data_IF_569510725584
#
_entry.id   IF_569510725584
#
_cell.length_a   1.000
_cell.length_b   1.000
_cell.length_c   1.000
_cell.angle_alpha   90.00
_cell.angle_beta   90.00
_cell.angle_gamma   90.00
#
_symmetry.space_group_name_H-M   'P 1'
#
loop_
_entity.id
_entity.type
_entity.pdbx_description
1 polymer ?
#
# COMPACT_ATOMS: atom_id res chain seq x y z
N UNK A 1 11.43 16.65 -4.77
CA UNK A 1 10.69 18.41 -5.12
C UNK A 1 11.41 18.87 -6.73
N UNK A 2 11.26 19.57 -7.13
CA UNK A 2 11.85 20.69 -8.51
C UNK A 2 11.87 21.67 -7.70
N UNK A 3 13.19 22.95 -7.79
CA UNK A 3 13.21 24.16 -7.47
C UNK A 3 13.97 24.82 -8.67
N UNK A 4 13.58 26.08 -8.80
CA UNK A 4 13.88 27.30 -10.07
C UNK A 4 13.83 28.10 -9.75
N UNK A 5 14.34 29.35 -10.49
CA UNK A 5 14.61 30.65 -9.74
C UNK A 5 13.35 31.61 -10.30
N UNK A 6 12.34 31.94 -9.20
CA UNK A 6 11.00 32.25 -10.07
C UNK A 6 11.63 33.88 -10.84
N UNK A 7 10.59 33.82 -11.69
CA UNK A 7 10.89 35.25 -12.82
C UNK A 7 8.95 35.46 -13.25
N UNK A 8 8.66 36.81 -13.40
CA UNK A 8 7.88 37.43 -14.02
C UNK A 8 7.49 36.62 -15.31
N UNK A 9 6.02 36.23 -15.14
CA UNK A 9 5.31 35.43 -16.61
C UNK A 9 6.00 36.09 -17.84
N UNK A 10 5.68 37.63 -18.06
CA UNK A 10 6.45 38.13 -19.26
C UNK A 10 7.75 37.69 -19.74
N UNK A 11 8.59 37.06 -18.54
CA UNK A 11 9.76 36.47 -19.40
C UNK A 11 9.77 34.74 -18.77
N UNK A 12 8.85 34.54 -19.20
CA UNK A 12 8.81 32.95 -19.08
C UNK A 12 9.52 31.75 -19.66
N UNK A 13 9.42 33.32 -20.87
CA UNK A 13 10.80 31.93 -22.06
C UNK A 13 12.56 32.21 -21.33
N UNK A 14 12.61 32.81 -20.27
CA UNK A 14 13.95 33.05 -19.78
C UNK A 14 13.90 32.10 -18.35
N UNK A 15 12.58 31.39 -18.12
CA UNK A 15 12.61 30.72 -16.43
C UNK A 15 12.31 29.16 -17.20
N UNK A 16 12.26 28.36 -15.92
CA UNK A 16 12.05 27.29 -16.30
C UNK A 16 11.07 26.97 -15.30
N UNK A 17 9.42 26.62 -15.61
CA UNK A 17 8.35 26.15 -14.64
C UNK A 17 8.70 25.19 -14.02
N UNK A 18 8.32 24.93 -12.88
CA UNK A 18 9.08 24.04 -11.49
C UNK A 18 7.87 22.30 -11.80
N UNK A 19 6.43 23.38 -12.06
CA UNK A 19 5.75 22.47 -12.45
C UNK A 19 5.68 21.66 -13.48
N UNK A 20 5.48 22.14 -14.57
CA UNK A 20 5.72 21.39 -15.94
C UNK A 20 6.86 20.36 -15.48
N UNK A 21 8.28 20.95 -14.90
CA UNK A 21 8.72 19.82 -14.94
C UNK A 21 8.75 19.05 -13.72
N UNK A 22 8.45 19.25 -13.13
CA UNK A 22 7.89 17.70 -11.76
C UNK A 22 6.54 16.91 -12.49
N UNK A 23 5.70 17.75 -13.11
CA UNK A 23 4.60 16.79 -14.30
C UNK A 23 5.11 16.18 -15.22
N UNK A 24 6.29 16.43 -15.79
CA UNK A 24 6.95 15.80 -16.90
C UNK A 24 7.98 14.40 -16.75
N UNK A 25 8.25 14.52 -15.22
CA UNK A 25 8.22 13.08 -14.38
C UNK A 25 7.67 11.76 -14.23
N UNK A 26 6.08 11.98 -14.58
CA UNK A 26 4.77 11.56 -14.17
C UNK A 26 4.70 10.07 -15.16
N UNK A 27 5.27 10.50 -16.51
CA UNK A 27 5.00 9.45 -17.50
C UNK A 27 6.10 8.37 -17.33
N UNK A 28 7.19 8.49 -17.05
CA UNK A 28 8.14 7.92 -16.44
C UNK A 28 8.12 6.79 -15.34
N UNK A 29 7.82 7.29 -14.43
CA UNK A 29 6.77 6.60 -13.13
C UNK A 29 5.82 5.66 -13.79
N UNK A 30 5.11 6.31 -14.43
CA UNK A 30 3.84 5.30 -14.91
C UNK A 30 4.42 4.05 -15.75
N UNK A 31 5.42 4.60 -16.33
CA UNK A 31 6.05 3.66 -17.64
C UNK A 31 7.05 2.65 -16.46
N UNK A 32 7.65 2.75 -15.47
CA UNK A 32 7.91 2.17 -14.47
C UNK A 32 7.44 0.92 -13.92
N UNK A 33 5.66 1.97 -13.48
CA UNK A 33 4.66 1.21 -13.15
C UNK A 33 4.50 0.08 -13.89
N UNK A 34 4.20 0.15 -15.28
CA UNK A 34 4.00 -0.83 -15.96
C UNK A 34 4.74 -1.84 -16.19
N UNK A 35 5.83 -2.23 -15.91
CA UNK A 35 7.15 -2.60 -16.32
C UNK A 35 7.15 -3.53 -15.07
N UNK A 36 6.62 -3.10 -14.05
CA UNK A 36 6.72 -4.12 -12.74
C UNK A 36 5.77 -4.65 -12.94
N UNK A 37 3.65 -4.53 -13.57
CA UNK A 37 2.75 -5.34 -13.67
C UNK A 37 3.45 -5.98 -14.39
N UNK A 38 3.89 -5.91 -15.60
CA UNK A 38 4.63 -6.60 -16.60
C UNK A 38 5.24 -8.27 -15.91
N UNK A 39 6.07 -7.81 -14.87
CA UNK A 39 6.56 -9.07 -14.42
C UNK A 39 6.16 -9.35 -13.51
N UNK A 40 4.55 -9.46 -12.97
CA UNK A 40 3.42 -10.09 -11.92
C UNK A 40 3.77 -11.59 -11.86
N UNK A 41 4.15 -11.97 -13.26
CA UNK A 41 4.09 -13.48 -13.43
C UNK A 41 5.06 -14.32 -12.44
N UNK A 42 6.06 -13.25 -12.01
CA UNK A 42 6.88 -14.27 -11.49
C UNK A 42 7.30 -13.90 -10.34
N UNK A 43 5.85 -13.36 -9.25
CA UNK A 43 5.60 -13.12 -7.96
C UNK A 43 4.25 -14.12 -7.73
N UNK A 44 4.50 -15.16 -6.99
CA UNK A 44 3.52 -15.79 -6.27
C UNK A 44 2.39 -15.24 -6.00
N UNK A 45 0.92 -15.73 -6.80
CA UNK A 45 -0.44 -15.13 -6.14
C UNK A 45 -0.66 -13.87 -6.79
N UNK A 46 0.43 -13.19 -7.63
CA UNK A 46 0.24 -12.27 -8.36
C UNK A 46 -0.52 -11.92 -9.76
N UNK A 47 0.28 -13.49 -10.54
CA UNK A 47 -0.11 -13.81 -11.71
C UNK A 47 -1.43 -13.76 -12.08
N UNK A 48 -2.83 -13.76 -11.38
CA UNK A 48 -4.20 -13.31 -11.88
C UNK A 48 -4.33 -11.94 -11.88
N UNK A 49 -4.25 -11.03 -11.26
CA UNK A 49 -3.91 -9.67 -11.18
C UNK A 49 -3.74 -8.67 -11.92
N UNK A 50 -4.78 -7.96 -12.83
CA UNK A 50 -4.25 -7.06 -14.03
C UNK A 50 -3.23 -5.93 -13.75
N UNK A 51 -2.76 -5.64 -12.68
CA UNK A 51 -2.66 -4.54 -11.79
C UNK A 51 -2.29 -4.17 -10.50
N UNK A 52 -1.45 -4.89 -10.19
CA UNK A 52 -1.49 -4.98 -8.77
C UNK A 52 -0.65 -3.95 -8.02
N UNK A 53 0.35 -3.47 -8.75
CA UNK A 53 1.09 -2.29 -8.45
C UNK A 53 0.55 -1.05 -8.45
N UNK A 54 0.72 -0.41 -8.21
CA UNK A 54 0.41 0.92 -8.21
C UNK A 54 1.21 1.74 -7.51
N UNK A 55 1.24 2.92 -8.83
CA UNK A 55 2.31 4.17 -8.39
C UNK A 55 1.12 5.53 -8.54
N UNK A 56 0.70 5.41 -7.04
CA UNK A 56 -0.15 6.50 -6.99
C UNK A 56 0.10 7.91 -6.91
N UNK A 57 0.18 9.21 -7.48
CA UNK A 57 -0.05 10.11 -7.33
C UNK A 57 -0.55 10.94 -6.49
N UNK A 58 -0.83 10.91 -5.18
CA UNK A 58 -1.78 11.03 -4.27
C UNK A 58 -2.11 12.70 -3.75
N UNK A 59 -0.68 13.26 -4.01
CA UNK A 59 -0.64 14.91 -3.90
C UNK A 59 0.00 15.26 -4.64
N UNK A 60 -0.26 16.72 -5.01
CA UNK A 60 0.35 17.86 -6.00
C UNK A 60 0.27 19.07 -5.37
N UNK A 61 1.52 19.91 -5.17
CA UNK A 61 1.40 21.40 -4.73
C UNK A 61 2.60 21.94 -5.11
N UNK A 62 2.31 22.64 -6.14
CA UNK A 62 3.39 23.81 -6.64
C UNK A 62 3.16 25.52 -6.80
N UNK A 63 4.16 26.30 -7.02
CA UNK A 63 3.77 27.48 -7.16
C UNK A 63 3.45 28.33 -6.25
N UNK A 64 3.62 30.04 -6.33
CA UNK A 64 2.92 30.93 -5.29
C UNK A 64 2.35 32.04 -6.27
N UNK A 65 1.92 31.68 -7.15
CA UNK A 65 1.09 33.12 -7.88
C UNK A 65 1.04 32.71 -9.28
N UNK A 66 -0.42 32.88 -9.99
CA UNK A 66 -0.79 32.66 -11.24
C UNK A 66 0.45 33.25 -12.08
N UNK A 67 0.81 34.86 -11.87
CA UNK A 67 1.72 35.93 -12.62
C UNK A 67 3.00 35.56 -12.54
N UNK A 68 3.72 34.43 -11.78
CA UNK A 68 4.93 34.23 -11.92
C UNK A 68 5.16 33.09 -12.15
N UNK A 69 6.19 32.80 -12.82
CA UNK A 69 6.88 31.50 -13.41
C UNK A 69 6.91 30.40 -12.34
N UNK A 70 6.35 29.29 -11.59
CA UNK A 70 6.28 28.65 -10.53
C UNK A 70 8.11 28.28 -10.51
N UNK A 71 8.94 28.57 -8.94
CA UNK A 71 9.98 28.17 -9.00
C UNK A 71 10.43 26.55 -7.81
N UNK A 72 9.11 26.16 -7.54
CA UNK A 72 8.69 24.95 -6.94
C UNK A 72 7.67 23.86 -7.34
N UNK A 73 7.66 22.93 -7.13
CA UNK A 73 7.10 22.12 -7.79
C UNK A 73 7.05 20.82 -6.14
N UNK A 74 6.13 19.88 -5.82
CA UNK A 74 6.37 18.84 -4.87
C UNK A 74 4.95 18.05 -5.27
N UNK A 75 5.48 16.76 -5.49
CA UNK A 75 4.36 15.62 -5.86
C UNK A 75 4.78 14.38 -4.86
N UNK A 76 3.48 14.18 -4.00
CA UNK A 76 3.69 12.48 -3.69
C UNK A 76 3.23 11.48 -4.08
N UNK A 77 4.00 10.77 -3.91
CA UNK A 77 3.11 9.18 -4.81
C UNK A 77 3.36 8.20 -4.00
N UNK A 78 2.33 7.19 -3.99
CA UNK A 78 2.23 5.82 -2.80
C UNK A 78 3.00 5.02 -3.92
N UNK A 79 3.64 4.33 -3.36
CA UNK A 79 3.89 2.99 -4.62
C UNK A 79 4.07 1.90 -3.40
N UNK A 80 3.24 0.70 -4.31
CA UNK A 80 3.50 -1.04 -3.59
C UNK A 80 4.27 -1.66 -4.63
N UNK A 81 4.66 -2.38 -3.47
CA UNK A 81 6.20 -3.08 -4.41
C UNK A 81 5.71 -5.07 -4.23
N UNK A 82 6.17 -5.72 -4.56
CA UNK A 82 5.47 -7.13 -4.32
C UNK A 82 6.44 -7.47 -3.33
N UNK A 83 5.40 -8.38 -2.37
CA UNK A 83 6.39 -9.50 -1.28
C UNK A 83 7.52 -10.16 -1.77
N UNK A 84 8.71 -9.79 -1.25
CA UNK A 84 9.76 -10.07 -0.98
C UNK A 84 11.12 -9.51 -1.64
N UNK A 85 10.20 -7.97 -2.42
CA UNK A 85 10.90 -7.15 -2.77
C UNK A 85 11.84 -6.10 -1.37
N UNK A 86 12.68 -6.19 -1.56
CA UNK A 86 13.06 -4.58 -0.68
C UNK A 86 13.38 -3.63 -0.73
N UNK A 87 12.83 -2.91 0.05
CA UNK A 87 12.34 -0.95 -0.16
C UNK A 87 13.04 -0.70 -1.29
N UNK A 88 14.36 -1.10 -0.24
CA UNK A 88 15.68 -0.13 -1.24
C UNK A 88 16.11 -0.56 -2.37
N UNK A 89 15.58 -1.63 -3.45
CA UNK A 89 16.30 -1.82 -4.23
C UNK A 89 14.77 -1.16 -5.09
N UNK A 90 13.84 -1.71 -4.35
CA UNK A 90 12.93 -0.58 -5.61
C UNK A 90 12.90 1.12 -5.45
N UNK A 91 13.30 1.61 -4.34
CA UNK A 91 13.36 3.00 -4.49
C UNK A 91 14.82 3.24 -5.26
N UNK A 92 15.98 2.06 -5.36
CA UNK A 92 16.93 2.69 -6.51
C UNK A 92 16.93 2.76 -7.60
N UNK A 93 16.07 1.27 -8.24
CA UNK A 93 15.04 1.79 -9.39
C UNK A 93 13.89 2.87 -9.92
N UNK A 94 13.28 3.27 -9.33
CA UNK A 94 12.35 4.46 -8.96
C UNK A 94 13.28 5.61 -9.13
N UNK A 95 14.24 5.50 -8.15
CA UNK A 95 15.52 7.20 -8.30
C UNK A 95 16.00 7.14 -9.70
N UNK A 96 16.19 5.77 -9.97
CA UNK A 96 17.26 5.41 -11.43
C UNK A 96 16.13 6.09 -12.75
N UNK A 97 14.81 5.55 -12.29
CA UNK A 97 13.95 6.29 -13.68
C UNK A 97 14.13 7.64 -13.66
N UNK A 98 13.79 8.40 -12.36
CA UNK A 98 13.63 9.35 -12.14
C UNK A 98 15.01 10.53 -12.87
N UNK A 99 16.12 9.81 -12.34
CA UNK A 99 17.07 10.40 -12.62
C UNK A 99 17.42 10.38 -13.78
N UNK A 100 17.18 9.34 -15.00
CA UNK A 100 16.91 8.99 -16.52
C UNK A 100 16.39 10.14 -17.04
N UNK A 101 14.73 10.22 -16.77
CA UNK A 101 14.44 11.01 -17.33
C UNK A 101 14.94 12.78 -17.08
N UNK A 102 15.46 12.85 -16.18
CA UNK A 102 15.86 14.28 -15.38
C UNK A 102 17.24 14.30 -16.73
N UNK A 103 18.54 13.96 -16.79
CA UNK A 103 19.18 13.63 -17.50
C UNK A 103 18.65 14.23 -18.79
N UNK A 104 17.84 13.85 -19.43
CA UNK A 104 17.51 14.19 -20.80
C UNK A 104 16.62 15.36 -20.86
N UNK A 105 15.60 15.69 -20.05
CA UNK A 105 15.09 16.93 -19.59
C UNK A 105 15.82 18.21 -19.77
N UNK A 106 15.46 19.29 -20.30
CA UNK A 106 16.29 20.11 -20.76
C UNK A 106 16.69 21.08 -19.21
N UNK A 107 15.70 21.11 -18.67
CA UNK A 107 15.84 21.93 -17.22
C UNK A 107 16.57 21.05 -15.82
N UNK A 108 16.08 19.71 -15.75
CA UNK A 108 16.27 18.73 -14.49
C UNK A 108 17.67 18.25 -14.55
N UNK A 109 18.30 18.26 -16.14
CA UNK A 109 19.47 17.72 -15.68
C UNK A 109 20.47 18.40 -14.83
N UNK A 110 20.45 19.99 -14.98
CA UNK A 110 21.20 20.71 -14.18
C UNK A 110 20.63 20.69 -13.15
N UNK A 111 19.31 21.11 -12.56
CA UNK A 111 18.50 21.44 -11.48
C UNK A 111 17.37 19.17 -10.89
N UNK A 112 18.16 18.90 -10.86
CA UNK A 112 17.70 17.19 -10.33
C UNK A 112 17.02 17.13 -8.91
N UNK A 113 15.60 16.57 -9.46
CA UNK A 113 14.68 16.54 -8.45
C UNK A 113 15.09 15.91 -7.12
N UNK A 114 14.65 16.29 -5.97
CA UNK A 114 14.97 15.14 -4.98
C UNK A 114 14.03 14.46 -4.80
N UNK A 115 14.29 13.64 -3.65
CA UNK A 115 13.80 12.47 -3.69
C UNK A 115 13.64 11.77 -2.18
N UNK A 116 13.07 11.94 -1.73
CA UNK A 116 12.61 11.81 0.02
C UNK A 116 11.30 10.87 0.42
N UNK A 117 11.94 9.79 1.18
CA UNK A 117 11.08 8.83 1.64
C UNK A 117 10.81 9.32 2.93
N UNK A 118 8.97 9.81 3.15
CA UNK A 118 8.65 9.81 4.54
C UNK A 118 7.18 9.18 4.80
N UNK A 119 6.98 7.96 4.00
CA UNK A 119 5.98 7.23 4.31
C UNK A 119 6.44 5.19 4.94
N UNK A 120 5.73 4.84 4.99
CA UNK A 120 6.12 3.41 5.00
C UNK A 120 7.01 2.77 4.56
N UNK A 121 8.24 2.72 4.56
CA UNK A 121 9.11 1.69 3.78
C UNK A 121 9.65 0.55 4.14
N UNK A 122 8.83 -0.28 3.95
CA UNK A 122 8.20 -1.31 4.60
C UNK A 122 8.20 -2.46 3.30
N UNK A 123 8.91 -4.41 3.92
CA UNK A 123 8.25 -5.49 3.08
C UNK A 123 7.06 -5.82 3.29
N UNK A 124 6.50 -6.35 2.48
CA UNK A 124 5.45 -6.99 1.89
C UNK A 124 5.50 -8.70 2.40
N UNK A 125 4.39 -9.30 2.82
CA UNK A 125 4.44 -10.66 3.04
C UNK A 125 3.72 -11.35 2.33
N UNK A 126 3.77 -12.78 2.54
CA UNK A 126 2.51 -13.80 1.65
C UNK A 126 2.34 -14.98 2.72
N UNK A 127 1.55 -15.22 3.36
CA UNK A 127 1.60 -16.63 4.17
C UNK A 127 1.98 -18.23 3.38
N UNK A 128 2.57 -18.89 3.54
CA UNK A 128 2.23 -20.50 2.87
C UNK A 128 0.97 -20.93 3.39
N UNK A 129 0.17 -21.52 2.51
CA UNK A 129 -0.92 -22.21 2.32
C UNK A 129 -0.79 -23.55 3.52
N UNK A 130 -1.98 -23.55 3.95
CA UNK A 130 -2.38 -24.63 4.95
C UNK A 130 -1.80 -24.76 6.03
N UNK A 131 -1.33 -23.66 6.82
CA UNK A 131 -0.99 -23.26 8.27
C UNK A 131 -2.57 -24.10 9.24
N UNK A 132 -1.68 -24.26 10.22
CA UNK A 132 -3.32 -25.07 11.06
C UNK A 132 -3.86 -23.69 11.82
N UNK A 133 -3.39 -22.12 11.82
CA UNK A 133 -4.14 -21.06 11.97
C UNK A 133 -5.30 -21.03 10.82
N UNK A 134 -4.72 -20.72 9.57
CA UNK A 134 -5.69 -21.50 8.07
C UNK A 134 -6.87 -22.22 8.54
N UNK A 135 -6.51 -23.72 9.39
CA UNK A 135 -7.17 -24.68 9.10
C UNK A 135 -8.69 -24.55 9.95
N UNK A 136 -7.72 -23.70 10.97
CA UNK A 136 -8.73 -23.24 12.50
C UNK A 136 -10.28 -22.29 12.45
N UNK A 137 -9.28 -21.15 11.29
CA UNK A 137 -10.67 -20.43 10.92
C UNK A 137 -11.00 -20.77 9.98
N UNK A 138 -10.59 -21.25 9.14
CA UNK A 138 -11.90 -22.38 8.03
C UNK A 138 -13.12 -22.83 8.45
N UNK A 139 -12.73 -23.74 9.76
CA UNK A 139 -13.12 -24.16 10.15
C UNK A 139 -14.47 -23.33 11.01
N UNK A 140 -13.72 -22.63 11.66
CA UNK A 140 -14.56 -21.65 12.27
C UNK A 140 -16.01 -20.95 11.03
N UNK A 141 -14.88 -20.50 10.12
CA UNK A 141 -15.67 -19.55 8.91
C UNK A 141 -16.79 -20.36 8.25
N UNK A 142 -16.96 -21.72 8.32
CA UNK A 142 -17.82 -22.43 7.75
C UNK A 142 -18.68 -22.73 9.03
N UNK A 143 -19.04 -23.28 10.41
CA UNK A 143 -19.70 -23.29 11.25
C UNK A 143 -20.20 -21.69 11.14
N UNK A 144 -19.85 -20.91 10.88
CA UNK A 144 -20.66 -19.29 10.96
C UNK A 144 -21.31 -18.88 9.36
N UNK A 145 -20.36 -19.26 8.66
CA UNK A 145 -21.07 -18.80 6.94
C UNK A 145 -21.90 -19.85 6.31
N UNK A 146 -21.60 -20.86 6.81
CA UNK A 146 -22.05 -22.43 5.92
C UNK A 146 -21.70 -22.40 4.76
N UNK A 147 -20.26 -22.17 4.55
CA UNK A 147 -19.73 -21.93 3.25
C UNK A 147 -17.97 -21.85 3.28
N UNK A 148 -17.25 -22.72 2.49
CA UNK A 148 -15.54 -22.39 3.07
C UNK A 148 -15.28 -21.12 2.98
N UNK A 149 -14.25 -20.85 3.52
CA UNK A 149 -13.31 -20.03 3.64
C UNK A 149 -12.68 -19.51 2.08
N UNK A 150 -12.26 -18.43 2.01
CA UNK A 150 -11.52 -18.13 0.26
C UNK A 150 -10.32 -17.15 0.73
N UNK A 151 -9.17 -17.51 0.23
CA UNK A 151 -8.20 -16.69 0.43
C UNK A 151 -7.70 -15.93 -0.74
N UNK A 152 -7.63 -14.91 -0.60
CA UNK A 152 -6.95 -13.72 -1.75
C UNK A 152 -5.93 -12.95 -0.95
N UNK A 153 -5.08 -12.22 -2.32
CA UNK A 153 -3.77 -11.35 -1.99
C UNK A 153 -4.07 -10.32 -2.35
N UNK A 154 -3.62 -9.44 -1.60
CA UNK A 154 -4.08 -7.65 -1.62
C UNK A 154 -2.65 -6.73 -1.51
N UNK A 155 -2.59 -5.91 -2.23
CA UNK A 155 -1.46 -5.25 -2.14
C UNK A 155 -1.45 -3.86 -1.14
N UNK A 156 -2.84 -3.87 -0.33
CA UNK A 156 -2.25 -2.93 0.53
C UNK A 156 -1.49 -3.36 1.78
N UNK A 157 -0.95 -2.17 2.42
CA UNK A 157 -0.32 -2.61 3.43
C UNK A 157 -1.16 -2.63 4.81
N UNK A 158 -0.71 -3.72 5.34
CA UNK A 158 -1.17 -4.11 6.44
C UNK A 158 -0.19 -4.62 8.00
N UNK A 159 -0.61 -4.26 9.20
CA UNK A 159 0.47 -4.02 10.19
C UNK A 159 0.91 -5.60 10.48
N UNK A 160 0.11 -6.85 10.22
CA UNK A 160 -0.13 -8.36 10.45
C UNK A 160 1.78 -8.59 9.31
N UNK A 161 2.30 -7.77 8.67
CA UNK A 161 3.73 -8.04 8.52
C UNK A 161 4.69 -8.22 9.39
N UNK A 162 4.37 -7.19 10.55
CA UNK A 162 5.41 -7.42 11.95
C UNK A 162 5.23 -8.56 12.28
N UNK A 163 4.42 -9.33 12.25
CA UNK A 163 4.21 -10.68 12.73
C UNK A 163 5.12 -11.51 12.08
N UNK A 164 4.79 -11.63 10.84
CA UNK A 164 4.89 -12.66 10.00
C UNK A 164 6.57 -12.31 9.86
N UNK A 165 7.01 -11.04 9.89
CA UNK A 165 8.27 -11.47 9.06
C UNK A 165 9.77 -10.78 10.32
N UNK A 166 9.10 -10.26 11.64
CA UNK A 166 10.20 -10.15 12.81
C UNK A 166 9.88 -11.01 14.14
N UNK A 167 8.97 -11.78 14.20
CA UNK A 167 7.98 -12.55 15.11
C UNK A 167 8.11 -13.93 14.73
N UNK A 168 8.23 -14.34 13.61
CA UNK A 168 8.22 -15.83 12.80
C UNK A 168 6.67 -16.31 13.37
N UNK A 169 5.63 -15.43 13.59
CA UNK A 169 4.50 -15.87 13.85
C UNK A 169 3.38 -15.74 12.58
N UNK A 170 3.00 -16.53 11.86
CA UNK A 170 1.42 -16.31 11.44
C UNK A 170 1.05 -15.16 11.24
N UNK A 171 0.48 -14.46 10.33
CA UNK A 171 -0.45 -13.61 10.74
C UNK A 171 -1.48 -13.51 9.52
N UNK A 172 -2.75 -14.15 9.97
CA UNK A 172 -4.21 -14.42 9.08
C UNK A 172 -4.87 -12.84 9.31
N UNK A 173 -5.54 -12.33 8.19
CA UNK A 173 -6.04 -10.99 7.91
C UNK A 173 -7.51 -11.38 7.42
N UNK A 174 -8.70 -11.30 8.26
CA UNK A 174 -9.83 -11.67 8.11
C UNK A 174 -10.94 -10.84 8.89
N UNK A 175 -11.86 -10.13 8.48
CA UNK A 175 -12.93 -8.86 8.30
C UNK A 175 -13.99 -8.68 7.45
N UNK A 176 -14.97 -7.96 7.80
CA UNK A 176 -15.94 -8.74 7.06
C UNK A 176 -16.31 -7.82 5.74
N UNK A 177 -17.27 -8.06 4.95
CA UNK A 177 -17.93 -7.14 3.43
C UNK A 177 -17.63 -5.90 3.95
N UNK A 178 -16.71 -5.27 2.91
CA UNK A 178 -16.78 -3.77 2.67
C UNK A 178 -16.85 -3.20 1.54
N UNK A 179 -17.51 -2.20 1.30
CA UNK A 179 -17.56 -1.58 -0.25
C UNK A 179 -16.69 0.07 0.12
N UNK A 180 -15.85 0.86 -0.95
CA UNK A 180 -15.95 1.81 -0.99
C UNK A 180 -14.83 2.41 0.07
N UNK A 181 -13.98 1.67 0.22
CA UNK A 181 -12.83 1.74 1.13
C UNK A 181 -12.44 3.03 1.03
N UNK A 182 -12.13 4.17 1.60
CA UNK A 182 -11.50 5.00 1.43
C UNK A 182 -12.03 6.43 1.01
N UNK A 183 -13.37 5.69 0.55
CA UNK A 183 -14.44 6.77 -0.60
C UNK A 183 -15.20 7.31 0.39
N UNK A 184 -16.10 8.38 -0.15
CA UNK A 184 -17.29 9.31 0.80
C UNK A 184 -18.32 8.59 1.18
N UNK A 185 -18.37 7.19 0.68
CA UNK A 185 -19.45 6.51 0.85
C UNK A 185 -19.20 5.48 1.34
N UNK A 186 -17.94 5.00 1.92
CA UNK A 186 -17.57 4.09 2.80
C UNK A 186 -18.27 2.99 3.81
N UNK A 187 -18.40 2.29 3.49
CA UNK A 187 -19.62 1.00 4.80
C UNK A 187 -19.42 -0.58 4.63
N UNK A 188 -19.67 -0.95 5.58
CA UNK A 188 -19.54 -2.51 6.07
C UNK A 188 -20.75 -3.01 6.27
N UNK A 189 -21.13 -3.85 5.82
CA UNK A 189 -22.16 -4.93 6.17
C UNK A 189 -22.44 -5.44 7.52
N UNK A 190 -23.24 -4.61 8.38
CA UNK A 190 -23.67 -5.18 9.84
C UNK A 190 -23.87 -6.97 9.44
N UNK A 191 -24.71 -7.39 8.32
CA UNK A 191 -25.16 -8.76 9.15
C UNK A 191 -23.45 -9.89 8.35
N UNK A 192 -22.93 -9.16 8.17
CA UNK A 192 -21.16 -9.84 7.84
C UNK A 192 -20.49 -9.26 9.06
N UNK A 193 -20.33 -8.27 9.79
CA UNK A 193 -19.55 -8.01 10.66
C UNK A 193 -19.94 -9.21 12.11
N UNK A 194 -21.33 -8.99 11.88
CA UNK A 194 -22.01 -9.73 13.17
C UNK A 194 -21.19 -11.37 12.81
N UNK A 195 -21.40 -11.75 11.59
CA UNK A 195 -21.21 -13.08 11.71
C UNK A 195 -19.82 -13.35 12.08
N UNK A 196 -18.31 -12.33 11.27
CA UNK A 196 -17.27 -12.72 11.58
C UNK A 196 -16.87 -12.28 13.24
N UNK A 197 -17.53 -11.63 13.75
CA UNK A 197 -17.20 -11.59 15.23
C UNK A 197 -17.51 -13.16 15.66
N UNK A 198 -18.41 -13.86 15.70
CA UNK A 198 -19.42 -15.12 15.73
C UNK A 198 -17.76 -16.24 15.49
N UNK A 199 -17.12 -16.21 14.30
CA UNK A 199 -16.01 -16.52 13.42
C UNK A 199 -15.21 -16.39 14.50
N UNK A 200 -14.26 -15.41 14.72
CA UNK A 200 -13.40 -14.75 15.53
C UNK A 200 -13.42 -15.52 17.10
N UNK A 201 -14.62 -15.64 17.40
CA UNK A 201 -15.01 -15.88 19.05
C UNK A 201 -14.65 -17.55 18.81
N UNK A 202 -15.49 -17.92 17.61
CA UNK A 202 -15.06 -19.52 17.66
C UNK A 202 -13.47 -19.82 17.40
N UNK A 203 -13.03 -19.16 16.34
CA UNK A 203 -11.26 -19.04 16.35
C UNK A 203 -10.35 -19.43 17.44
N UNK A 204 -10.59 -17.94 18.50
CA UNK A 204 -9.92 -17.76 19.53
C UNK A 204 -10.53 -19.27 20.50
N UNK A 205 -11.70 -20.07 20.69
CA UNK A 205 -12.06 -20.77 21.31
C UNK A 205 -10.97 -22.31 21.00
N UNK A 206 -11.79 -22.05 20.02
CA UNK A 206 -11.02 -23.45 19.59
C UNK A 206 -8.97 -23.34 19.19
N UNK A 207 -8.37 -22.15 19.54
CA UNK A 207 -6.92 -22.15 18.83
C UNK A 207 -6.18 -22.08 20.63
N UNK A 208 -6.98 -21.43 21.40
CA UNK A 208 -6.44 -20.97 22.80
C UNK A 208 -7.05 -21.95 23.27
N UNK A 209 -8.52 -22.70 23.35
CA UNK A 209 -8.90 -23.69 24.28
C UNK A 209 -9.98 -22.64 25.10
N UNK A 210 -10.14 -23.42 25.71
CA UNK A 210 -11.71 -22.94 27.28
C UNK A 210 -11.47 -23.53 28.33
N UNK A 211 -11.27 -22.90 29.13
CA UNK A 211 -11.37 -23.36 30.50
C UNK A 211 -12.51 -23.37 30.96
N UNK A 212 -12.71 -24.55 31.70
CA UNK A 212 -14.12 -24.58 32.69
C UNK A 212 -14.25 -23.26 33.38
N UNK A 213 -15.79 -23.20 33.32
CA UNK A 213 -16.21 -22.10 34.22
C UNK A 213 -16.13 -22.66 36.09
N UNK A 214 -15.00 -22.51 36.61
CA UNK A 214 -15.09 -23.45 37.91
C UNK A 214 -15.48 -22.33 38.70
N UNK A 215 -16.96 -22.56 39.57
CA UNK A 215 -17.91 -21.60 40.03
C UNK A 215 -16.81 -21.16 41.82
N UNK A 216 -15.91 -20.21 41.28
CA UNK A 216 -15.82 -19.60 42.60
C UNK A 216 -16.78 -19.52 43.52
N UNK A 217 -17.13 -20.17 44.52
CA UNK A 217 -18.09 -19.76 45.63
C UNK A 217 -17.38 -18.48 46.19
N UNK A 218 -18.47 -17.38 45.80
CA UNK A 218 -18.05 -15.97 46.55
C UNK A 218 -18.71 -16.78 48.19
N UNK A 219 -18.45 -16.41 48.97
CA UNK A 219 -18.71 -16.37 50.28
C UNK A 219 -19.84 -15.49 50.44
N UNK A 220 -20.92 -15.62 50.64
CA UNK A 220 -22.25 -14.66 50.80
C UNK A 220 -21.59 -14.04 52.25
N UNK A 221 -21.19 -12.66 52.51
CA UNK A 221 -21.05 -11.84 53.36
C UNK A 221 -22.54 -11.10 53.61
#
# INVERSE_FOLDING_TARGET
MCAAEPVHVREAGQGANAIEAAVSIIPALKTLEREWNDARSEHRYFESLEHPINFNIGKIVGGDWASSVPSWCTFDVRVAIYPGVDPRDAAKEIEGCIGAHAREHPFLRDNPPEVEYNGFFARGYVLEEGSDAEKVLGQAHAASFGASLESFVTPGYLDGRVFVLYDDCPCLVYGPVSRDIHAFDERVSLASLKRVTGTIALFIASWCGLEPDTPQGRPLA
#
